data_IF_367161453945
#
_entry.id   IF_367161453945
#
_cell.length_a   1.000
_cell.length_b   1.000
_cell.length_c   1.000
_cell.angle_alpha   90.00
_cell.angle_beta   90.00
_cell.angle_gamma   90.00
#
_symmetry.space_group_name_H-M   'P 1'
#
loop_
_entity.id
_entity.type
_entity.pdbx_description
1 polymer ?
#
# COMPACT_ATOMS: atom_id res chain seq x y z
N UNK A 1 -1.70 -20.72 -20.86
CA UNK A 1 -2.14 -19.81 -19.94
C UNK A 1 -0.70 -19.71 -19.52
N UNK A 2 0.29 -18.98 -19.82
CA UNK A 2 1.84 -18.44 -19.36
C UNK A 2 1.92 -18.51 -18.03
N UNK A 3 2.15 -19.00 -16.97
CA UNK A 3 2.25 -18.95 -15.45
C UNK A 3 3.57 -17.99 -15.34
N UNK A 4 3.35 -16.79 -15.16
CA UNK A 4 4.49 -16.01 -14.70
C UNK A 4 5.52 -16.68 -14.05
N UNK A 5 7.08 -17.01 -14.11
CA UNK A 5 7.69 -17.44 -13.20
C UNK A 5 7.72 -16.73 -11.77
N UNK A 6 7.96 -17.65 -10.33
CA UNK A 6 7.81 -17.57 -9.30
C UNK A 6 8.74 -16.16 -8.88
N UNK A 7 9.72 -16.15 -9.54
CA UNK A 7 10.24 -14.87 -9.68
C UNK A 7 9.98 -13.51 -9.95
N UNK A 8 9.14 -13.37 -11.13
CA UNK A 8 8.47 -12.62 -11.73
C UNK A 8 7.33 -11.76 -10.81
N UNK A 9 6.71 -12.60 -10.06
CA UNK A 9 5.32 -12.66 -8.71
C UNK A 9 5.69 -11.81 -7.89
N UNK A 10 6.76 -12.26 -7.50
CA UNK A 10 7.79 -12.35 -6.21
C UNK A 10 8.24 -10.45 -6.53
N UNK A 11 8.35 -9.96 -7.66
CA UNK A 11 8.87 -8.81 -7.94
C UNK A 11 7.46 -7.91 -8.33
N UNK A 12 6.71 -8.29 -8.79
CA UNK A 12 5.39 -7.37 -9.03
C UNK A 12 4.70 -6.70 -7.48
N UNK A 13 4.92 -7.93 -6.58
CA UNK A 13 4.25 -7.52 -5.77
C UNK A 13 5.46 -6.44 -4.83
N UNK A 14 6.51 -6.15 -5.07
CA UNK A 14 6.83 -4.90 -4.59
C UNK A 14 6.86 -4.23 -5.49
N UNK A 15 6.91 -3.86 -6.74
CA UNK A 15 6.92 -2.74 -7.61
C UNK A 15 5.58 -2.25 -8.22
N UNK A 16 4.63 -2.81 -8.14
CA UNK A 16 3.15 -1.95 -7.93
C UNK A 16 2.86 -1.31 -6.93
N UNK A 17 3.23 -2.03 -5.45
CA UNK A 17 3.17 -0.73 -4.04
C UNK A 17 4.32 0.25 -4.38
N UNK A 18 5.30 0.26 -4.75
CA UNK A 18 6.00 1.58 -4.97
C UNK A 18 5.62 2.16 -6.36
N UNK A 19 5.33 1.68 -7.00
CA UNK A 19 4.65 2.77 -7.91
C UNK A 19 3.55 3.40 -7.35
N UNK A 20 2.50 2.88 -7.13
CA UNK A 20 1.54 3.15 -6.34
C UNK A 20 1.75 4.73 -5.05
N UNK A 21 2.79 4.24 -4.55
CA UNK A 21 3.65 5.51 -3.72
C UNK A 21 3.91 6.53 -4.04
N UNK A 22 4.12 6.26 -5.67
CA UNK A 22 5.26 7.36 -6.55
C UNK A 22 4.01 8.11 -6.97
N UNK A 23 2.78 7.39 -7.71
CA UNK A 23 1.67 8.22 -8.07
C UNK A 23 0.79 9.20 -7.13
N UNK A 24 0.79 8.50 -5.48
CA UNK A 24 0.21 9.54 -4.48
C UNK A 24 1.22 10.45 -3.92
N UNK A 25 2.40 10.25 -4.43
CA UNK A 25 3.52 11.69 -3.82
C UNK A 25 3.43 12.78 -5.05
N UNK A 26 2.83 11.88 -6.50
CA UNK A 26 2.86 12.99 -7.31
C UNK A 26 1.53 13.87 -7.10
N UNK A 27 0.07 13.04 -6.72
CA UNK A 27 -0.83 13.42 -6.50
C UNK A 27 -1.11 14.43 -5.59
N UNK A 28 -0.54 14.23 -3.70
CA UNK A 28 -0.01 14.88 -3.13
C UNK A 28 0.76 16.31 -3.50
N UNK A 29 1.29 16.31 -3.94
CA UNK A 29 2.66 17.20 -4.56
C UNK A 29 1.59 18.34 -5.24
N UNK A 30 0.53 17.84 -6.00
CA UNK A 30 -0.52 18.36 -6.93
C UNK A 30 -1.57 19.31 -5.85
N UNK A 31 -2.23 18.08 -5.06
CA UNK A 31 -3.88 18.49 -4.35
C UNK A 31 -3.60 19.11 -3.33
N UNK A 32 -1.96 18.75 -2.14
CA UNK A 32 -1.64 19.03 -0.98
C UNK A 32 -2.94 18.64 0.32
N UNK A 33 -3.77 17.68 -0.20
CA UNK A 33 -5.02 16.65 0.68
C UNK A 33 -3.91 15.69 1.78
N UNK A 34 -4.86 16.12 2.76
CA UNK A 34 -4.11 15.46 4.07
C UNK A 34 -4.99 14.04 4.11
N UNK A 35 -5.76 13.45 3.62
CA UNK A 35 -6.10 12.17 3.31
C UNK A 35 -5.14 11.35 2.11
N UNK A 36 -4.64 12.13 1.31
CA UNK A 36 -3.01 11.56 0.69
C UNK A 36 -2.09 11.09 1.64
N UNK A 37 -1.81 11.98 2.13
CA UNK A 37 -0.89 11.83 3.43
C UNK A 37 -1.50 10.69 4.09
N UNK A 38 -2.17 10.27 4.57
CA UNK A 38 -3.17 9.35 5.48
C UNK A 38 -2.68 7.70 4.24
N UNK A 39 -3.05 8.17 3.29
CA UNK A 39 -2.72 6.99 2.15
C UNK A 39 -1.21 6.23 2.41
N UNK A 40 -0.49 8.05 1.94
CA UNK A 40 1.01 7.36 1.91
C UNK A 40 1.36 6.59 3.02
N UNK A 41 1.18 7.08 3.76
CA UNK A 41 1.31 6.88 5.30
C UNK A 41 1.29 5.06 5.32
N UNK A 42 0.14 4.86 4.78
CA UNK A 42 -0.64 3.49 5.32
C UNK A 42 -0.16 2.59 3.83
N UNK A 43 0.42 2.97 2.72
CA UNK A 43 0.79 2.22 1.52
C UNK A 43 2.22 2.01 2.15
N UNK A 44 3.04 2.70 2.58
CA UNK A 44 4.40 2.74 3.08
C UNK A 44 4.59 1.81 4.24
N UNK A 45 3.95 1.40 5.06
CA UNK A 45 3.79 0.74 6.07
C UNK A 45 3.22 -0.80 5.40
N UNK A 46 1.90 -0.71 4.65
CA UNK A 46 1.95 -1.73 3.54
C UNK A 46 3.16 -2.73 3.12
N UNK A 47 4.02 -1.68 2.37
CA UNK A 47 5.29 -1.63 1.49
C UNK A 47 6.27 -2.49 2.96
N UNK A 48 6.63 -1.96 3.55
CA UNK A 48 7.20 -2.97 4.91
C UNK A 48 6.81 -4.00 5.26
N UNK A 49 5.89 -4.20 5.21
CA UNK A 49 5.21 -5.62 5.66
C UNK A 49 5.53 -6.38 4.83
N UNK A 50 5.11 -6.35 3.48
CA UNK A 50 5.57 -7.03 2.15
C UNK A 50 7.12 -7.29 2.06
N UNK A 51 7.96 -6.55 2.31
CA UNK A 51 9.28 -6.62 2.55
C UNK A 51 10.09 -7.31 3.21
N UNK A 52 9.28 -7.05 4.76
CA UNK A 52 9.22 -8.44 5.80
C UNK A 52 9.15 -9.76 5.01
N UNK A 53 8.07 -10.03 4.78
CA UNK A 53 7.87 -11.26 4.37
C UNK A 53 8.61 -11.73 3.22
N UNK A 54 9.01 -10.34 2.40
CA UNK A 54 10.10 -11.62 1.21
C UNK A 54 11.22 -11.57 1.70
N UNK A 55 11.94 -11.47 2.75
CA UNK A 55 13.31 -11.23 3.65
C UNK A 55 12.73 -12.69 4.35
N UNK A 56 11.54 -12.48 4.72
CA UNK A 56 11.89 -13.32 6.63
C UNK A 56 10.18 -14.11 6.20
N UNK A 57 10.09 -15.21 5.39
CA UNK A 57 8.71 -15.64 5.17
C UNK A 57 7.79 -16.45 6.04
N UNK A 58 9.02 -16.99 6.99
CA UNK A 58 8.61 -18.09 7.95
C UNK A 58 7.95 -17.46 9.28
N UNK A 59 8.16 -15.89 9.58
CA UNK A 59 7.21 -15.12 10.73
C UNK A 59 6.14 -15.07 10.45
N UNK A 60 5.52 -14.99 9.05
CA UNK A 60 3.94 -15.04 8.67
C UNK A 60 3.16 -16.23 10.01
N UNK A 61 3.74 -17.52 9.58
CA UNK A 61 3.03 -18.41 9.96
C UNK A 61 2.86 -18.46 12.03
N UNK A 62 3.58 -17.63 12.29
CA UNK A 62 3.66 -17.74 13.77
C UNK A 62 3.12 -16.37 14.32
N UNK A 63 2.72 -15.22 13.84
CA UNK A 63 2.40 -13.99 14.03
C UNK A 63 0.95 -13.70 13.72
N UNK A 64 -0.09 -13.76 13.97
CA UNK A 64 -1.56 -13.49 13.80
C UNK A 64 -1.41 -12.17 13.86
N UNK A 65 -0.42 -10.98 14.99
CA UNK A 65 -0.87 -9.98 14.73
C UNK A 65 -0.13 -9.08 13.50
N UNK A 66 0.62 -9.76 12.91
CA UNK A 66 1.48 -9.09 11.85
C UNK A 66 0.65 -9.30 10.54
N UNK A 67 -0.44 -10.62 10.70
CA UNK A 67 -1.20 -10.12 9.64
C UNK A 67 -2.59 -9.33 9.73
N UNK A 68 -2.90 -9.05 11.17
CA UNK A 68 -3.98 -8.03 11.41
C UNK A 68 -3.41 -6.45 11.31
N UNK A 69 -2.46 -6.54 11.69
CA UNK A 69 -1.57 -5.00 11.33
C UNK A 69 -1.71 -4.88 9.77
N UNK A 70 -1.17 -5.41 9.14
CA UNK A 70 -0.87 -5.48 7.60
C UNK A 70 -3.03 -5.51 6.92
N UNK A 71 -3.49 -6.18 7.53
CA UNK A 71 -5.27 -5.98 6.90
C UNK A 71 -5.55 -4.78 7.48
N UNK A 72 -4.96 -4.29 8.39
CA UNK A 72 -5.21 -2.88 8.89
C UNK A 72 -4.54 -1.48 8.34
N UNK A 73 -3.90 -1.76 7.99
CA UNK A 73 -2.80 -1.16 6.96
C UNK A 73 -3.56 -0.71 5.51
N UNK A 74 -3.73 -1.99 4.92
CA UNK A 74 -5.20 -1.66 3.97
C UNK A 74 -6.05 -1.00 4.12
N UNK A 75 -6.62 -1.37 4.87
CA UNK A 75 -8.00 -0.70 5.47
C UNK A 75 -7.76 0.77 5.58
N UNK A 76 -6.80 1.46 6.31
CA UNK A 76 -6.40 2.53 6.17
C UNK A 76 -5.78 3.27 5.09
N UNK A 77 -5.38 2.54 4.02
CA UNK A 77 -5.07 2.95 2.64
C UNK A 77 -6.73 3.28 2.17
N UNK A 78 -7.06 1.95 2.05
CA UNK A 78 -8.73 2.46 1.00
C UNK A 78 -9.22 3.93 2.01
N UNK A 79 -9.23 3.87 3.07
CA UNK A 79 -10.13 4.98 3.51
C UNK A 79 -9.35 6.63 3.64
N UNK A 80 -7.91 6.73 3.13
CA UNK A 80 -7.10 7.40 3.16
C UNK A 80 -7.69 7.75 1.38
N UNK A 81 -8.02 6.96 0.61
CA UNK A 81 -8.05 7.65 -0.89
C UNK A 81 -9.47 7.48 -0.87
N UNK A 82 -10.44 6.92 -0.16
CA UNK A 82 -11.55 7.20 0.15
C UNK A 82 -11.86 9.10 0.31
N UNK A 83 -11.69 8.92 1.42
CA UNK A 83 -11.72 10.57 2.12
C UNK A 83 -11.33 11.91 1.21
N UNK A 84 -10.12 11.27 0.06
CA UNK A 84 -9.48 12.06 -0.85
C UNK A 84 -10.60 12.73 -1.74
N UNK A 85 -10.91 11.05 -2.57
CA UNK A 85 -12.30 11.14 -3.15
C UNK A 85 -13.07 12.13 -2.72
N UNK A 86 -14.07 12.17 -1.73
CA UNK A 86 -14.65 12.97 -1.33
C UNK A 86 -14.30 14.23 -1.27
N UNK A 87 -12.78 14.65 -0.69
CA UNK A 87 -12.78 15.94 -1.05
C UNK A 87 -12.27 16.74 -1.87
N UNK A 88 -12.07 15.87 -3.47
CA UNK A 88 -12.40 16.15 -4.96
C UNK A 88 -13.41 16.28 -5.26
N UNK A 89 -14.49 15.72 -5.07
CA UNK A 89 -15.76 15.21 -5.56
C UNK A 89 -16.69 16.79 -4.75
N UNK A 90 -16.38 17.49 -3.59
CA UNK A 90 -16.71 18.22 -2.92
C UNK A 90 -16.65 19.92 -3.67
N UNK A 91 -15.14 20.01 -4.23
CA UNK A 91 -14.56 20.88 -4.56
C UNK A 91 -14.87 21.24 -5.57
N UNK A 92 -15.91 20.54 -6.98
CA UNK A 92 -16.36 20.68 -8.01
C UNK A 92 -17.88 21.52 -7.67
#
# INVERSE_FOLDING_TARGET
MNALSPSLQSLFSIIIPALVLAALVLLWRRDRSAWLVVALGAEAVGLLFRFALTLMPDLLHSAPLMLSAWTLSALVFAVGLLGYAIEVNGKR
#
